data_IF_239497683883
#
_entry.id   IF_239497683883
#
_cell.length_a   1.000
_cell.length_b   1.000
_cell.length_c   1.000
_cell.angle_alpha   90.00
_cell.angle_beta   90.00
_cell.angle_gamma   90.00
#
_symmetry.space_group_name_H-M   'P 1'
#
loop_
_entity.id
_entity.type
_entity.pdbx_description
1 polymer ?
#
# COMPACT_ATOMS: atom_id res chain seq x y z
N UNK A 1 8.34 10.05 -2.63
CA UNK A 1 8.90 11.43 -2.48
C UNK A 1 9.91 11.42 -1.71
N UNK A 2 11.63 11.53 -1.63
CA UNK A 2 12.43 10.99 -1.14
C UNK A 2 12.60 11.77 -0.06
N UNK A 3 11.60 10.39 1.68
CA UNK A 3 12.23 10.91 3.07
C UNK A 3 13.30 9.99 3.37
N UNK A 4 14.15 10.49 4.46
CA UNK A 4 15.19 9.63 5.06
C UNK A 4 14.43 9.77 6.38
N UNK A 5 13.98 8.08 6.95
CA UNK A 5 13.51 7.93 8.63
C UNK A 5 14.14 8.40 9.28
N UNK A 6 15.36 7.91 9.15
CA UNK A 6 16.78 8.15 10.44
C UNK A 6 16.93 10.08 10.81
N UNK A 7 17.02 10.90 9.80
CA UNK A 7 17.18 11.92 9.89
C UNK A 7 15.54 12.84 10.07
N UNK A 8 14.79 12.29 10.24
CA UNK A 8 13.07 12.70 9.85
C UNK A 8 13.14 13.87 9.19
N UNK A 9 13.63 13.83 7.82
CA UNK A 9 14.09 15.16 7.06
C UNK A 9 13.29 14.48 5.72
N UNK A 10 13.13 15.77 4.90
CA UNK A 10 12.93 15.46 3.40
C UNK A 10 13.75 16.19 2.47
N UNK A 11 14.68 15.41 1.29
CA UNK A 11 15.60 15.82 1.02
C UNK A 11 15.32 15.78 -0.76
N UNK A 12 15.95 17.19 -1.43
CA UNK A 12 15.46 17.21 -2.82
C UNK A 12 16.67 16.21 -4.00
N UNK A 13 16.44 15.70 -4.83
CA UNK A 13 17.31 15.35 -5.66
C UNK A 13 18.73 16.10 -5.39
N UNK A 14 18.70 18.01 -5.68
CA UNK A 14 20.03 18.34 -6.03
C UNK A 14 20.48 17.90 -4.34
N UNK A 15 20.46 17.94 -3.20
CA UNK A 15 20.87 17.45 -2.11
C UNK A 15 21.26 16.27 -1.38
N UNK A 16 21.20 15.10 -2.39
CA UNK A 16 21.47 13.83 -2.37
C UNK A 16 23.06 13.63 -2.92
N UNK A 17 23.29 12.18 -2.09
CA UNK A 17 24.75 12.11 -2.98
C UNK A 17 24.60 11.36 -4.91
N UNK A 18 25.70 11.45 -5.47
CA UNK A 18 25.50 11.01 -7.31
C UNK A 18 24.71 9.62 -6.71
N UNK A 19 25.04 9.01 -5.83
CA UNK A 19 24.38 7.87 -5.96
C UNK A 19 23.04 7.34 -4.77
N UNK A 20 22.46 8.72 -4.92
CA UNK A 20 21.08 8.38 -3.83
C UNK A 20 20.83 8.59 -2.59
N UNK A 21 22.16 8.48 -1.91
CA UNK A 21 22.14 8.25 -0.39
C UNK A 21 21.97 9.42 0.21
N UNK A 22 21.55 9.56 1.59
CA UNK A 22 21.29 10.64 2.64
C UNK A 22 23.00 10.92 2.71
N UNK A 23 23.07 12.54 2.51
CA UNK A 23 24.61 12.49 2.91
C UNK A 23 24.76 12.91 4.64
N UNK A 24 23.81 13.08 5.06
CA UNK A 24 23.89 13.00 6.68
C UNK A 24 23.91 11.38 7.25
N UNK A 25 23.07 10.65 6.72
CA UNK A 25 23.85 9.45 7.66
C UNK A 25 24.09 8.27 6.76
N UNK A 26 24.41 8.61 5.09
CA UNK A 26 24.90 7.52 4.51
C UNK A 26 24.06 6.56 3.90
N UNK A 27 22.82 6.60 4.46
CA UNK A 27 21.87 5.74 3.98
C UNK A 27 21.68 5.63 2.46
N UNK A 28 20.95 4.74 1.88
CA UNK A 28 20.44 4.86 0.33
C UNK A 28 18.80 5.38 0.60
N UNK A 29 18.40 6.10 0.04
CA UNK A 29 16.87 6.40 0.01
C UNK A 29 16.03 5.77 -0.68
N UNK A 30 15.87 4.84 -1.01
CA UNK A 30 14.75 3.84 -1.93
C UNK A 30 13.42 4.01 -1.85
N UNK A 31 12.80 4.46 -2.46
CA UNK A 31 11.65 4.50 -2.56
C UNK A 31 10.87 3.74 -3.11
N UNK A 32 11.10 2.48 -3.04
CA UNK A 32 10.41 1.48 -3.48
C UNK A 32 9.87 0.66 -1.92
N UNK A 33 10.51 1.31 -0.95
CA UNK A 33 10.67 0.27 0.41
C UNK A 33 8.53 0.50 0.59
N UNK A 34 8.17 1.33 -0.38
CA UNK A 34 5.58 0.81 -0.43
C UNK A 34 5.67 0.11 -1.08
N UNK A 35 6.38 -0.65 -2.23
CA UNK A 35 6.02 -1.83 -2.86
C UNK A 35 6.41 -3.37 -2.34
N UNK A 36 5.96 -3.43 -0.56
CA UNK A 36 5.75 -4.69 -0.08
C UNK A 36 4.24 -5.36 -0.68
N UNK A 37 4.54 -6.04 -1.70
CA UNK A 37 2.90 -6.98 -2.27
C UNK A 37 2.36 -8.30 -0.98
N UNK A 38 2.19 -7.58 0.47
CA UNK A 38 1.47 -7.91 1.34
C UNK A 38 0.57 -7.02 2.13
N UNK A 39 -0.14 -6.15 1.23
CA UNK A 39 -0.91 -5.28 1.68
C UNK A 39 -2.28 -6.07 1.84
N UNK A 40 -2.59 -7.13 2.34
CA UNK A 40 -3.68 -8.18 2.58
C UNK A 40 -5.16 -7.52 2.99
N UNK A 41 -5.50 -8.25 1.71
CA UNK A 41 -7.33 -7.28 2.05
C UNK A 41 -7.40 -7.46 3.31
N UNK A 42 -8.24 -6.79 3.93
CA UNK A 42 -9.13 -6.95 5.43
C UNK A 42 -9.69 -7.60 5.19
N UNK A 43 -9.83 -9.00 6.48
CA UNK A 43 -11.09 -9.63 6.35
C UNK A 43 -12.21 -9.61 6.42
N UNK A 44 -12.74 -8.00 6.77
CA UNK A 44 -14.10 -7.56 6.16
C UNK A 44 -14.18 -7.33 5.04
N UNK A 45 -13.33 -7.29 3.75
CA UNK A 45 -14.01 -6.62 3.06
C UNK A 45 -13.98 -8.48 2.25
N UNK A 46 -13.72 -9.38 2.53
CA UNK A 46 -14.09 -10.42 2.14
C UNK A 46 -15.43 -11.13 2.66
N UNK A 47 -15.74 -10.44 4.00
CA UNK A 47 -17.45 -10.88 4.31
C UNK A 47 -18.61 -10.40 3.34
N UNK A 48 -18.24 -8.92 3.70
CA UNK A 48 -19.35 -8.35 2.88
C UNK A 48 -19.57 -8.45 1.14
N UNK A 49 -18.34 -8.88 0.30
CA UNK A 49 -18.69 -10.16 -0.70
C UNK A 49 -19.52 -10.95 -0.64
N UNK A 50 -19.14 -11.83 0.05
CA UNK A 50 -19.72 -12.85 0.63
C UNK A 50 -21.53 -12.70 0.69
N UNK A 51 -21.46 -11.84 1.90
CA UNK A 51 -22.70 -11.70 2.30
C UNK A 51 -23.05 -11.03 1.15
N UNK A 52 -22.84 -10.13 0.03
CA UNK A 52 -23.53 -9.67 -0.95
C UNK A 52 -24.27 -10.29 -2.26
N UNK A 53 -23.49 -12.03 -2.19
CA UNK A 53 -23.24 -12.64 -3.58
C UNK A 53 -24.27 -13.49 -2.93
N UNK A 54 -24.42 -13.78 -1.26
CA UNK A 54 -25.89 -14.78 -1.00
C UNK A 54 -26.96 -14.30 -1.40
N UNK A 55 -27.07 -12.55 -0.72
CA UNK A 55 -28.01 -12.03 -1.27
C UNK A 55 -28.85 -12.10 -2.17
N UNK A 56 -27.89 -11.55 -3.41
CA UNK A 56 -28.59 -11.41 -4.63
C UNK A 56 -28.73 -12.67 -5.38
N UNK A 57 -28.17 -13.89 -4.78
CA UNK A 57 -27.96 -15.35 -4.97
C UNK A 57 -29.80 -15.64 -5.04
N UNK A 58 -30.24 -15.82 -3.63
CA UNK A 58 -31.21 -15.64 -2.95
C UNK A 58 -31.93 -14.89 -3.36
N UNK A 59 -31.89 -13.86 -4.10
CA UNK A 59 -32.92 -12.54 -4.20
C UNK A 59 -33.61 -13.19 -5.59
N UNK A 60 -32.29 -13.66 -6.75
CA UNK A 60 -32.19 -14.41 -7.96
C UNK A 60 -33.06 -15.48 -8.21
N UNK A 61 -33.10 -16.46 -7.71
CA UNK A 61 -33.79 -17.44 -6.74
C UNK A 61 -35.11 -17.28 -6.50
N UNK A 62 -35.36 -16.10 -5.60
CA UNK A 62 -37.02 -15.93 -5.22
C UNK A 62 -37.83 -15.09 -6.54
N UNK A 63 -36.95 -14.52 -7.19
CA UNK A 63 -37.42 -13.94 -8.46
C UNK A 63 -37.66 -15.02 -9.76
N UNK A 64 -36.86 -16.26 -9.40
CA UNK A 64 -37.60 -17.27 -10.64
C UNK A 64 -38.54 -18.33 -10.06
N UNK A 65 -38.73 -18.45 -8.62
CA UNK A 65 -39.80 -19.61 -8.05
C UNK A 65 -41.03 -19.16 -7.97
#
# INVERSE_FOLDING_TARGET
>A
MPWCEECARYFTPTAMTADGDCPSCGRLIDDAAGLSDDEKTPWHFKLLVTSLIAYLGWRIIVLFV
#
